data_IF_031330718703
#
_entry.id   IF_031330718703
#
_cell.length_a   1.000
_cell.length_b   1.000
_cell.length_c   1.000
_cell.angle_alpha   90.00
_cell.angle_beta   90.00
_cell.angle_gamma   90.00
#
_symmetry.space_group_name_H-M   'P 1'
#
loop_
_entity.id
_entity.type
_entity.pdbx_description
1 polymer ?
#
# COMPACT_ATOMS: atom_id res chain seq x y z
N UNK A 1 -10.04 41.92 40.41
CA UNK A 1 -9.10 40.69 39.78
C UNK A 1 -9.59 39.50 39.24
N UNK A 2 -9.93 39.86 37.99
CA UNK A 2 -10.77 38.68 37.15
C UNK A 2 -9.71 37.51 36.58
N UNK A 3 -10.29 36.45 37.32
CA UNK A 3 -9.71 35.43 36.92
C UNK A 3 -9.30 34.96 35.16
N UNK A 4 -8.04 34.84 34.66
CA UNK A 4 -7.98 35.10 33.31
C UNK A 4 -8.06 33.76 33.24
N UNK A 5 -8.55 32.99 32.27
CA UNK A 5 -8.70 31.48 31.98
C UNK A 5 -7.44 31.27 31.35
N UNK A 6 -6.53 30.61 32.01
CA UNK A 6 -5.38 29.49 31.76
C UNK A 6 -4.56 29.93 31.05
N UNK A 7 -3.48 30.89 31.11
CA UNK A 7 -2.05 30.56 30.69
C UNK A 7 -1.74 29.36 30.01
N UNK A 8 -1.58 28.87 28.54
CA UNK A 8 -0.83 27.99 28.23
C UNK A 8 0.08 27.19 28.97
N UNK A 9 0.01 26.02 29.31
CA UNK A 9 0.68 25.15 30.31
C UNK A 9 1.90 24.40 30.00
N UNK A 10 1.43 24.19 28.17
CA UNK A 10 2.80 23.78 27.67
C UNK A 10 2.74 23.98 26.35
N UNK A 11 4.39 24.10 25.79
CA UNK A 11 4.56 24.00 24.52
C UNK A 11 4.37 23.33 23.47
N UNK A 12 3.44 23.66 22.31
CA UNK A 12 2.74 22.43 21.87
C UNK A 12 1.13 22.57 21.69
N UNK A 13 0.57 23.37 22.74
CA UNK A 13 -1.03 23.54 23.15
C UNK A 13 -1.33 24.48 21.92
N UNK A 14 -2.48 23.83 21.55
CA UNK A 14 -3.49 24.20 20.44
C UNK A 14 -4.19 25.03 20.87
N UNK A 15 -4.83 26.33 19.91
CA UNK A 15 -6.25 27.17 20.61
C UNK A 15 -6.86 26.76 20.66
N UNK A 16 -8.10 26.65 21.76
CA UNK A 16 -9.52 26.31 21.63
C UNK A 16 -9.91 26.17 19.97
N UNK A 17 -9.97 27.76 19.57
CA UNK A 17 -10.09 27.61 18.17
C UNK A 17 -9.63 26.71 16.96
N UNK A 18 -8.74 26.16 17.41
CA UNK A 18 -7.77 25.61 16.26
C UNK A 18 -6.90 26.39 15.24
N UNK A 19 -6.43 27.37 15.45
CA UNK A 19 -6.13 28.30 14.71
C UNK A 19 -4.37 28.73 14.97
N UNK A 20 -4.24 28.49 16.12
CA UNK A 20 -3.03 28.58 16.65
C UNK A 20 -2.39 28.02 17.58
N UNK A 21 -0.93 27.54 17.29
CA UNK A 21 -0.34 26.90 18.60
C UNK A 21 0.52 27.48 19.01
N UNK A 22 0.75 27.57 20.52
CA UNK A 22 1.56 28.27 21.42
C UNK A 22 3.00 27.43 21.56
N UNK A 23 3.94 28.41 21.06
CA UNK A 23 5.59 27.88 20.86
C UNK A 23 6.32 28.00 22.00
N UNK A 24 5.52 28.17 23.33
CA UNK A 24 6.36 28.68 24.38
C UNK A 24 6.28 30.68 25.16
N UNK A 25 6.17 30.63 23.83
CA UNK A 25 6.10 32.72 24.49
C UNK A 25 4.94 33.04 23.77
N UNK A 26 4.27 32.95 22.59
CA UNK A 26 3.49 33.56 21.73
C UNK A 26 2.61 32.60 21.19
N UNK A 27 1.40 33.02 20.60
CA UNK A 27 0.15 31.81 19.55
C UNK A 27 0.85 32.34 18.20
N UNK A 28 1.26 31.44 17.35
CA UNK A 28 1.91 31.33 16.25
C UNK A 28 0.21 30.56 15.69
N UNK A 29 0.47 31.23 13.98
CA UNK A 29 -0.68 30.96 13.19
C UNK A 29 -0.22 29.22 12.62
N UNK A 30 -1.38 28.07 12.91
CA UNK A 30 -1.19 27.17 11.75
C UNK A 30 -1.02 27.17 10.59
N UNK A 31 -0.35 25.85 10.12
CA UNK A 31 -0.23 26.31 8.66
C UNK A 31 -1.60 25.68 7.93
N UNK A 32 -2.13 26.23 6.72
CA UNK A 32 -3.10 25.71 5.74
C UNK A 32 -3.44 24.25 6.18
N UNK A 33 -4.40 23.67 6.51
CA UNK A 33 -4.46 22.26 6.26
C UNK A 33 -3.84 21.40 7.27
N UNK A 34 -3.29 22.36 8.38
CA UNK A 34 -2.06 21.42 9.22
C UNK A 34 -3.66 20.55 10.11
N UNK A 35 -2.60 19.09 10.66
CA UNK A 35 -3.58 18.20 11.02
C UNK A 35 -2.51 17.50 11.64
N UNK A 36 -2.80 16.89 13.40
CA UNK A 36 -2.38 16.06 14.18
C UNK A 36 -2.62 14.91 14.12
N UNK A 37 -0.94 14.09 14.09
CA UNK A 37 -1.03 13.04 14.27
C UNK A 37 -1.73 12.38 15.49
N UNK A 38 -2.67 10.82 15.00
CA UNK A 38 -3.25 10.34 16.06
C UNK A 38 -2.01 8.66 16.50
N UNK A 39 -1.79 7.92 17.53
CA UNK A 39 -1.75 7.20 17.99
C UNK A 39 -1.42 6.11 16.85
N UNK A 40 -2.23 6.25 15.66
CA UNK A 40 -2.56 5.15 14.71
C UNK A 40 -1.73 5.77 13.04
N UNK A 41 -1.61 7.18 13.09
CA UNK A 41 -0.60 7.44 12.38
C UNK A 41 0.46 7.23 11.49
N UNK A 42 1.40 6.83 13.29
CA UNK A 42 2.35 6.47 13.01
C UNK A 42 2.45 5.15 12.81
N UNK A 43 1.82 3.99 13.45
CA UNK A 43 1.71 2.55 13.21
C UNK A 43 1.31 2.09 11.85
N UNK A 44 0.39 2.85 11.40
CA UNK A 44 -0.24 3.27 10.03
C UNK A 44 0.60 3.35 8.85
N UNK A 45 1.78 4.00 9.03
CA UNK A 45 2.43 4.60 7.60
C UNK A 45 3.83 3.54 7.73
N UNK A 46 3.79 2.97 8.74
CA UNK A 46 5.23 2.24 9.32
C UNK A 46 4.62 0.61 8.78
N UNK A 47 3.64 -0.18 8.82
CA UNK A 47 2.67 -1.15 8.45
C UNK A 47 2.91 -0.97 7.14
N UNK A 48 2.45 0.12 6.37
CA UNK A 48 2.01 0.43 5.49
C UNK A 48 3.69 0.35 4.07
N UNK A 49 4.45 1.22 5.07
CA UNK A 49 5.54 1.28 4.55
C UNK A 49 6.49 -0.44 4.40
N UNK A 50 6.34 -1.07 5.22
CA UNK A 50 6.99 -2.44 5.42
C UNK A 50 6.24 -3.36 4.66
N UNK A 51 4.97 -3.27 4.60
CA UNK A 51 4.01 -4.55 3.50
C UNK A 51 4.44 -4.41 1.92
N UNK A 52 4.57 -2.87 2.02
CA UNK A 52 4.62 -2.70 0.44
C UNK A 52 6.05 -2.56 0.30
N UNK A 53 7.51 -2.83 1.08
CA UNK A 53 8.71 -3.39 0.53
C UNK A 53 9.01 -4.49 1.00
N UNK A 54 7.77 -5.62 1.73
CA UNK A 54 8.30 -6.70 1.45
C UNK A 54 7.19 -7.33 0.36
N UNK A 55 6.08 -6.76 0.18
CA UNK A 55 5.54 -7.25 -1.34
C UNK A 55 6.11 -7.18 -2.83
N UNK A 56 6.88 -5.77 -2.57
CA UNK A 56 8.13 -5.90 -3.80
C UNK A 56 9.10 -7.30 -3.97
N UNK A 57 9.76 -6.85 -2.43
CA UNK A 57 10.72 -8.37 -2.53
C UNK A 57 10.36 -9.90 -2.68
N UNK A 58 9.09 -9.79 -2.03
CA UNK A 58 8.09 -11.18 -2.77
C UNK A 58 7.89 -11.31 -3.99
N UNK A 59 7.50 -10.00 -4.82
CA UNK A 59 6.85 -9.69 -6.20
C UNK A 59 8.30 -10.28 -6.99
N UNK A 60 9.36 -9.59 -7.23
CA UNK A 60 10.49 -9.37 -7.76
C UNK A 60 11.08 -11.06 -7.39
N UNK A 61 11.02 -11.29 -6.01
CA UNK A 61 11.72 -12.90 -5.56
C UNK A 61 11.29 -14.04 -6.66
N UNK A 62 9.76 -14.01 -6.74
CA UNK A 62 9.23 -15.12 -7.22
C UNK A 62 9.18 -15.16 -8.54
N UNK A 63 9.05 -13.87 -9.21
CA UNK A 63 8.92 -13.81 -10.93
C UNK A 63 10.43 -14.18 -11.41
N UNK A 64 11.66 -13.81 -10.35
CA UNK A 64 13.18 -14.38 -11.23
C UNK A 64 13.34 -15.73 -10.38
N UNK A 65 12.34 -16.41 -9.73
CA UNK A 65 12.54 -18.40 -9.36
C UNK A 65 11.59 -18.70 -9.90
N UNK A 66 10.47 -18.58 -10.45
CA UNK A 66 9.62 -19.42 -11.39
C UNK A 66 8.66 -18.90 -12.44
N UNK A 67 9.45 -17.64 -12.81
CA UNK A 67 9.30 -16.85 -14.22
C UNK A 67 9.77 -16.87 -15.25
N UNK A 68 9.99 -18.24 -16.16
CA UNK A 68 10.79 -18.57 -17.19
C UNK A 68 9.89 -19.46 -18.04
N UNK A 69 10.98 -19.38 -19.56
CA UNK A 69 10.12 -20.35 -20.38
C UNK A 69 9.32 -21.42 -20.69
N UNK A 70 10.04 -23.01 -19.54
CA UNK A 70 8.86 -23.72 -19.65
C UNK A 70 7.69 -23.18 -18.38
N UNK A 71 8.03 -22.37 -17.46
CA UNK A 71 6.85 -22.03 -16.77
C UNK A 71 5.38 -21.90 -17.11
N UNK A 72 6.23 -21.06 -18.17
CA UNK A 72 5.04 -20.21 -19.21
C UNK A 72 4.22 -20.93 -20.25
N UNK A 73 5.70 -21.92 -20.70
CA UNK A 73 4.87 -22.81 -21.91
C UNK A 73 4.27 -23.65 -21.47
N UNK A 74 4.25 -23.72 -20.09
CA UNK A 74 3.26 -24.74 -19.03
C UNK A 74 1.80 -24.38 -19.25
N UNK A 75 2.35 -22.73 -18.58
CA UNK A 75 0.95 -22.04 -18.28
C UNK A 75 -0.17 -21.82 -19.28
N UNK A 76 0.74 -21.61 -21.03
CA UNK A 76 -0.12 -21.07 -21.85
C UNK A 76 -0.57 -22.66 -22.48
N UNK A 77 0.16 -23.53 -22.35
CA UNK A 77 -0.68 -24.96 -23.13
C UNK A 77 -1.67 -25.11 -22.43
N UNK A 78 -1.65 -24.90 -20.90
CA UNK A 78 -2.80 -25.19 -20.07
C UNK A 78 -4.11 -24.24 -20.21
N UNK A 79 -3.72 -22.58 -20.66
CA UNK A 79 -4.65 -21.53 -20.31
C UNK A 79 -5.75 -21.93 -22.00
N UNK A 80 -4.84 -22.36 -23.17
CA UNK A 80 -5.16 -22.60 -24.49
C UNK A 80 -4.02 -21.11 -25.26
N UNK A 81 -3.89 -21.09 -26.39
CA UNK A 81 -3.23 -20.79 -27.14
C UNK A 81 -3.84 -19.36 -27.59
N UNK A 82 -3.33 -18.06 -27.59
CA UNK A 82 -4.14 -16.92 -28.00
C UNK A 82 -4.25 -16.81 -29.49
N UNK A 83 -5.41 -16.62 -30.26
CA UNK A 83 -6.15 -16.85 -31.52
C UNK A 83 -5.06 -15.84 -32.50
N UNK A 84 -4.46 -16.94 -33.59
CA UNK A 84 -3.63 -16.38 -33.92
C UNK A 84 -1.84 -16.61 -34.00
N UNK A 85 -1.73 -16.98 -32.49
CA UNK A 85 -0.32 -16.46 -32.62
C UNK A 85 0.13 -18.23 -32.37
N UNK A 86 1.66 -18.24 -32.58
CA UNK A 86 2.19 -19.44 -32.05
C UNK A 86 2.61 -19.56 -30.80
N UNK A 87 3.02 -20.48 -30.28
CA UNK A 87 3.49 -20.90 -29.29
C UNK A 87 4.59 -19.46 -28.12
N UNK A 88 5.72 -19.88 -29.42
CA UNK A 88 7.18 -18.98 -28.80
C UNK A 88 6.62 -17.75 -29.15
N UNK A 89 6.08 -17.29 -30.20
CA UNK A 89 5.41 -15.45 -29.87
C UNK A 89 4.76 -15.33 -28.36
N UNK A 90 4.06 -16.11 -28.12
CA UNK A 90 3.22 -16.02 -26.43
C UNK A 90 3.92 -16.13 -25.40
N UNK A 91 4.47 -16.91 -25.44
CA UNK A 91 5.59 -17.29 -24.43
C UNK A 91 6.36 -16.06 -24.11
N UNK A 92 7.48 -15.57 -25.38
CA UNK A 92 8.20 -14.88 -25.41
C UNK A 92 7.37 -12.96 -25.26
N UNK A 93 6.49 -13.06 -25.36
CA UNK A 93 5.31 -12.14 -24.91
C UNK A 93 5.06 -11.90 -23.45
N UNK A 94 4.60 -12.85 -23.30
CA UNK A 94 4.25 -13.58 -21.66
C UNK A 94 5.53 -13.29 -20.45
N UNK A 95 6.64 -13.51 -21.13
CA UNK A 95 7.53 -13.17 -20.14
C UNK A 95 8.08 -11.83 -20.20
N UNK A 96 7.83 -11.04 -21.31
CA UNK A 96 8.52 -9.88 -21.22
C UNK A 96 7.14 -8.16 -20.72
N UNK A 97 5.80 -9.10 -20.83
CA UNK A 97 4.67 -8.58 -20.08
C UNK A 97 5.07 -8.71 -18.64
N UNK A 98 5.48 -10.05 -17.93
CA UNK A 98 5.32 -10.88 -16.90
C UNK A 98 6.66 -9.67 -15.95
N UNK A 99 7.59 -9.65 -16.57
CA UNK A 99 8.40 -8.89 -16.12
C UNK A 99 8.88 -7.37 -16.28
N UNK A 100 7.90 -6.90 -17.58
CA UNK A 100 7.41 -5.68 -17.26
C UNK A 100 6.61 -5.42 -16.06
N UNK A 101 5.75 -6.31 -15.81
CA UNK A 101 4.44 -5.86 -14.71
C UNK A 101 4.96 -6.14 -13.41
N UNK A 102 5.95 -6.76 -12.98
CA UNK A 102 6.62 -6.89 -11.64
C UNK A 102 7.83 -5.47 -11.93
N UNK A 103 8.11 -5.17 -12.57
CA UNK A 103 9.10 -4.26 -12.44
C UNK A 103 8.27 -2.96 -12.13
N UNK A 104 7.83 -2.66 -12.80
CA UNK A 104 6.75 -1.24 -12.91
C UNK A 104 6.03 -1.30 -10.94
N UNK A 105 5.53 -2.48 -11.42
CA UNK A 105 4.76 -2.60 -9.60
C UNK A 105 5.80 -2.23 -8.56
N UNK A 106 7.20 -3.29 -8.81
CA UNK A 106 7.74 -3.18 -7.35
C UNK A 106 8.38 -1.70 -7.29
N UNK A 107 8.73 -0.61 -8.45
CA UNK A 107 9.32 0.25 -8.64
C UNK A 107 8.25 1.17 -7.72
N UNK A 108 6.66 0.96 -7.88
CA UNK A 108 5.80 2.09 -7.47
C UNK A 108 5.56 1.75 -5.88
N UNK A 109 5.77 0.10 -5.42
CA UNK A 109 5.72 -0.21 -4.31
C UNK A 109 6.95 0.26 -3.25
N UNK A 110 7.98 0.73 -3.96
CA UNK A 110 9.57 1.04 -3.59
C UNK A 110 9.29 2.48 -2.90
N UNK A 111 8.46 3.38 -4.46
CA UNK A 111 8.36 4.58 -3.87
C UNK A 111 7.14 4.95 -2.80
N UNK A 112 6.20 4.04 -2.69
CA UNK A 112 5.19 3.83 -1.52
C UNK A 112 5.98 3.78 -0.50
N UNK A 113 6.59 2.68 -0.29
CA UNK A 113 7.00 2.14 1.24
C UNK A 113 7.50 3.82 1.75
N UNK A 114 9.38 4.13 0.90
CA UNK A 114 9.38 5.42 1.24
C UNK A 114 8.25 6.53 1.71
N UNK A 115 7.36 6.91 0.95
CA UNK A 115 6.69 8.22 0.95
C UNK A 115 5.69 7.85 2.47
N UNK A 116 5.32 6.40 2.79
CA UNK A 116 4.29 6.07 3.59
C UNK A 116 5.62 6.32 4.84
N UNK A 117 6.87 5.64 5.13
CA UNK A 117 7.87 5.53 5.38
C UNK A 117 7.72 7.59 6.20
N UNK A 118 7.92 8.23 5.28
CA UNK A 118 7.99 9.60 5.64
C UNK A 118 7.30 10.94 5.62
N UNK A 119 5.86 9.75 5.47
CA UNK A 119 4.70 10.18 6.28
C UNK A 119 4.18 11.22 4.81
N UNK A 120 4.57 11.03 3.78
CA UNK A 120 4.11 12.10 2.41
C UNK A 120 2.34 12.67 2.49
N UNK A 121 1.51 13.12 2.48
CA UNK A 121 0.41 13.23 2.60
C UNK A 121 -0.18 12.69 1.72
N UNK A 122 -0.38 12.75 0.11
CA UNK A 122 -0.47 12.63 -0.65
C UNK A 122 -0.52 10.83 -0.90
N UNK A 123 0.71 10.06 -0.29
CA UNK A 123 1.16 9.21 -0.83
C UNK A 123 -0.08 8.28 -0.01
N UNK A 124 -0.95 8.73 1.15
CA UNK A 124 -1.59 8.28 1.61
C UNK A 124 -2.73 7.38 0.44
N UNK A 125 -3.16 8.64 -0.84
CA UNK A 125 -4.19 7.94 -1.65
C UNK A 125 -3.58 6.80 -2.62
N UNK A 126 -2.45 7.05 -2.85
CA UNK A 126 -1.83 6.35 -3.50
C UNK A 126 -1.81 4.66 -3.26
N UNK A 127 -1.41 4.76 -2.09
CA UNK A 127 -1.31 3.43 -0.81
C UNK A 127 -2.49 2.68 -0.77
N UNK A 128 -3.87 3.36 -0.88
CA UNK A 128 -4.90 3.45 -0.50
C UNK A 128 -5.37 2.56 -1.81
N UNK A 129 -5.33 3.20 -2.81
CA UNK A 129 -5.56 2.37 -4.39
C UNK A 129 -3.91 0.77 -4.47
N UNK A 130 -3.21 1.02 -4.45
CA UNK A 130 -1.90 0.09 -4.26
C UNK A 130 -2.80 -1.58 -3.44
N UNK A 131 -3.02 -1.05 -2.23
CA UNK A 131 -3.81 -2.22 -1.51
C UNK A 131 -5.25 -2.43 -1.52
N UNK A 132 -6.00 -1.62 -2.19
CA UNK A 132 -7.02 -1.85 -3.05
C UNK A 132 -6.89 -2.74 -3.85
N UNK A 133 -6.42 -2.71 -4.76
CA UNK A 133 -5.49 -3.27 -5.85
C UNK A 133 -5.16 -4.73 -5.49
N UNK A 134 -4.04 -4.76 -5.00
CA UNK A 134 -3.39 -5.33 -4.47
C UNK A 134 -4.37 -6.52 -3.43
N UNK A 135 -5.23 -6.46 -2.59
CA UNK A 135 -6.58 -6.99 -1.96
C UNK A 135 -7.63 -7.61 -2.99
N UNK A 136 -7.42 -7.26 -4.42
CA UNK A 136 -8.26 -8.35 -5.19
C UNK A 136 -7.80 -9.38 -5.63
N UNK A 137 -6.47 -9.87 -5.18
CA UNK A 137 -5.85 -10.86 -5.15
C UNK A 137 -6.45 -12.16 -4.29
N UNK A 138 -6.89 -11.72 -3.46
CA UNK A 138 -7.45 -12.83 -2.38
C UNK A 138 -8.63 -13.51 -3.03
N UNK A 139 -9.01 -13.14 -4.31
CA UNK A 139 -10.25 -13.83 -4.46
C UNK A 139 -10.11 -14.08 -6.17
N UNK A 140 -8.94 -13.80 -6.44
CA UNK A 140 -8.55 -14.69 -7.74
C UNK A 140 -7.56 -15.52 -7.92
N UNK A 141 -7.00 -15.74 -6.80
CA UNK A 141 -6.35 -16.56 -6.81
C UNK A 141 -6.71 -18.25 -6.53
N UNK A 142 -7.62 -18.16 -5.85
CA UNK A 142 -8.86 -19.02 -6.29
C UNK A 142 -8.50 -20.59 -6.92
N UNK A 143 -8.98 -19.92 -8.37
CA UNK A 143 -9.11 -20.01 -9.57
C UNK A 143 -7.83 -21.30 -9.56
N UNK A 144 -6.10 -20.89 -9.39
CA UNK A 144 -5.45 -20.79 -9.92
C UNK A 144 -4.41 -22.48 -8.90
N UNK A 145 -5.43 -22.22 -7.13
CA UNK A 145 -5.66 -23.40 -6.58
C UNK A 145 -6.25 -24.56 -7.34
N UNK A 146 -7.21 -24.34 -7.89
CA UNK A 146 -8.40 -25.53 -8.54
C UNK A 146 -7.52 -25.72 -9.72
N UNK A 147 -6.78 -24.72 -10.82
CA UNK A 147 -5.96 -25.20 -11.77
C UNK A 147 -4.64 -25.10 -11.77
N UNK A 148 -3.68 -25.64 -11.19
CA UNK A 148 -2.18 -25.40 -10.53
C UNK A 148 -1.60 -25.16 -12.03
N UNK A 149 -1.80 -25.80 -12.99
CA UNK A 149 -1.14 -26.04 -14.12
C UNK A 149 -0.96 -24.56 -15.19
N UNK A 150 -2.29 -24.00 -14.68
CA UNK A 150 -2.20 -22.36 -15.45
C UNK A 150 -1.40 -21.26 -15.04
N UNK A 151 -0.55 -21.60 -14.13
CA UNK A 151 0.26 -20.57 -13.14
C UNK A 151 1.98 -21.08 -13.60
N UNK A 152 2.55 -19.68 -13.77
CA UNK A 152 3.81 -20.02 -14.07
C UNK A 152 4.27 -20.38 -12.35
N UNK A 153 3.66 -19.70 -11.55
CA UNK A 153 4.12 -19.85 -10.05
C UNK A 153 3.65 -20.91 -9.52
N UNK A 154 4.09 -21.88 -8.85
CA UNK A 154 3.92 -23.08 -7.90
C UNK A 154 2.88 -23.03 -6.98
N UNK A 155 2.22 -23.95 -6.46
CA UNK A 155 0.83 -23.10 -5.82
C UNK A 155 1.65 -22.82 -4.15
N UNK A 156 2.64 -23.31 -3.76
CA UNK A 156 3.03 -22.77 -2.91
C UNK A 156 3.28 -21.58 -2.72
N UNK A 157 3.97 -20.67 -3.97
CA UNK A 157 3.92 -19.76 -4.20
C UNK A 157 2.86 -18.89 -4.10
N UNK A 158 2.16 -19.36 -5.05
CA UNK A 158 0.74 -18.65 -5.06
C UNK A 158 0.11 -18.66 -3.52
N UNK A 159 0.06 -19.36 -2.46
CA UNK A 159 -0.13 -19.18 -1.01
C UNK A 159 0.45 -18.46 -0.40
N UNK A 160 1.53 -18.22 -0.62
CA UNK A 160 2.02 -17.39 -0.07
C UNK A 160 2.07 -15.54 -0.43
N UNK A 161 1.43 -14.90 -2.05
CA UNK A 161 1.25 -14.38 -2.48
C UNK A 161 -0.37 -14.41 -2.11
N UNK A 162 -0.87 -15.32 -1.68
CA UNK A 162 -2.54 -14.85 -1.06
C UNK A 162 -2.05 -14.22 0.03
N UNK A 163 -1.50 -14.78 1.38
CA UNK A 163 -1.29 -14.06 2.16
C UNK A 163 -0.94 -12.45 2.04
N UNK A 164 0.18 -12.36 1.42
CA UNK A 164 0.20 -10.55 0.78
C UNK A 164 -1.10 -10.29 0.33
N UNK A 165 -2.09 -10.96 -0.40
CA UNK A 165 -3.33 -9.95 -0.87
C UNK A 165 -4.23 -10.08 0.43
N UNK A 166 -4.11 -10.72 1.38
CA UNK A 166 -5.05 -10.81 2.87
C UNK A 166 -4.44 -9.66 3.75
N UNK A 167 -3.13 -9.52 3.79
CA UNK A 167 -2.56 -8.38 4.58
C UNK A 167 -2.88 -7.01 3.73
N UNK A 168 -3.05 -7.20 2.02
CA UNK A 168 -2.96 -6.07 1.80
C UNK A 168 -4.74 -5.34 1.92
N UNK A 169 -5.60 -6.47 1.63
CA UNK A 169 -7.17 -5.70 1.62
C UNK A 169 -7.27 -5.55 3.36
N UNK A 170 -6.37 -6.57 4.35
CA UNK A 170 -6.60 -5.58 5.99
C UNK A 170 -5.81 -4.37 5.75
N UNK A 171 -4.93 -3.83 4.92
CA UNK A 171 -4.52 -2.71 5.53
C UNK A 171 -5.15 -2.02 4.69
N UNK A 172 -6.10 -2.10 3.61
CA UNK A 172 -6.98 -1.16 3.28
C UNK A 172 -7.87 -0.84 3.92
N UNK A 173 -8.65 -1.76 4.46
CA UNK A 173 -9.86 -1.60 5.09
C UNK A 173 -9.07 -0.56 6.48
N UNK A 174 -7.77 -0.88 7.18
CA UNK A 174 -7.52 -0.39 8.55
C UNK A 174 -7.38 1.19 7.75
N UNK A 175 -6.66 1.37 6.72
CA UNK A 175 -6.52 2.93 6.06
C UNK A 175 -7.61 3.40 5.78
N UNK A 176 -9.13 2.63 5.32
CA UNK A 176 -10.50 3.63 4.79
C UNK A 176 -10.86 3.72 5.92
N UNK A 177 -11.03 2.97 7.28
CA UNK A 177 -11.10 3.67 8.40
C UNK A 177 -10.87 4.34 9.26
N UNK A 178 -9.66 4.55 9.50
CA UNK A 178 -8.72 5.96 9.75
C UNK A 178 -8.94 6.68 9.18
N UNK A 179 -9.49 6.84 7.33
CA UNK A 179 -9.75 8.40 6.67
C UNK A 179 -11.08 8.17 7.13
N UNK A 180 -12.07 7.20 7.78
CA UNK A 180 -13.38 7.78 8.21
C UNK A 180 -13.49 8.61 9.40
N UNK A 181 -13.03 7.68 10.22
CA UNK A 181 -12.53 8.39 11.81
C UNK A 181 -11.72 9.35 12.14
N UNK A 182 -10.50 9.61 11.23
CA UNK A 182 -9.48 11.30 11.73
C UNK A 182 -9.48 11.59 10.28
N UNK A 183 -8.98 10.96 9.12
CA UNK A 183 -8.33 11.43 7.83
C UNK A 183 -7.21 10.49 7.43
N UNK A 184 -6.73 10.81 6.19
CA UNK A 184 -5.54 10.72 5.72
C UNK A 184 -4.55 10.62 6.82
N UNK A 185 -4.06 9.10 6.65
CA UNK A 185 -2.49 9.04 7.54
C UNK A 185 -3.40 8.68 8.83
N UNK A 186 -4.86 8.52 9.06
CA UNK A 186 -5.41 9.14 10.27
C UNK A 186 -5.13 10.12 11.23
N UNK A 187 -4.68 10.79 10.38
CA UNK A 187 -4.38 12.49 11.33
C UNK A 187 -5.67 13.28 11.12
N UNK A 188 -5.61 13.76 12.57
CA UNK A 188 -7.17 14.40 12.69
C UNK A 188 -6.85 16.09 12.25
N UNK A 189 -8.14 16.95 12.31
CA UNK A 189 -7.99 17.81 11.97
C UNK A 189 -7.77 18.41 13.52
N UNK A 190 -6.94 19.55 13.16
CA UNK A 190 -6.85 20.47 14.67
C UNK A 190 -8.22 21.11 15.10
N UNK A 191 -8.36 21.25 15.88
CA UNK A 191 -9.97 21.34 16.99
C UNK A 191 -10.79 22.43 15.84
N UNK A 192 -12.04 22.83 16.32
CA UNK A 192 -12.83 23.61 16.81
C UNK A 192 -13.31 22.72 18.38
#
# INVERSE_FOLDING_TARGET
MSQDPSAPTAAGQISADGQFRWDGEQWVPLAPGYREPTPWTRRMQLAAAALFALTAIYSVTSAFLFINHDSLMRSIKAQGLPAGSDIETAVSIGIAFAYGFVIFFALLEVVAAIGSYLGWRWMFWAAMVLFGVGGIGAFTNLSTVRNPDTSPVPIAGVLIGEVFSLLSLAMFIWMLVGLIKYGPWAMKRPAP
#
